data_IF_385162130574
#
_entry.id   IF_385162130574
#
_cell.length_a   1.000
_cell.length_b   1.000
_cell.length_c   1.000
_cell.angle_alpha   90.00
_cell.angle_beta   90.00
_cell.angle_gamma   90.00
#
_symmetry.space_group_name_H-M   'P 1'
#
loop_
_entity.id
_entity.type
_entity.pdbx_description
1 polymer ?
#
# COMPACT_ATOMS: atom_id res chain seq x y z
N UNK A 1 -12.32 25.61 3.37
CA UNK A 1 -12.01 25.06 1.89
C UNK A 1 -11.11 24.24 1.50
N UNK A 2 -10.18 23.48 2.49
CA UNK A 2 -9.48 22.31 2.07
C UNK A 2 -10.68 21.07 2.63
N UNK A 3 -11.50 20.41 3.57
CA UNK A 3 -11.88 19.87 3.01
C UNK A 3 -13.36 19.42 2.00
N UNK A 4 -13.56 20.75 1.71
CA UNK A 4 -14.16 20.36 0.14
C UNK A 4 -13.15 20.15 -1.08
N UNK A 5 -12.13 20.62 -0.83
CA UNK A 5 -11.26 20.11 -1.84
C UNK A 5 -10.48 18.69 -1.82
N UNK A 6 -10.35 18.25 -0.72
CA UNK A 6 -9.83 16.54 -0.33
C UNK A 6 -11.25 16.09 -0.65
N UNK A 7 -12.46 16.39 -0.88
CA UNK A 7 -13.48 15.46 -0.55
C UNK A 7 -13.50 15.52 -2.56
N UNK A 8 -13.20 16.20 -3.26
CA UNK A 8 -13.11 16.31 -5.05
C UNK A 8 -11.56 15.46 -5.14
N UNK A 9 -11.10 15.92 -4.66
CA UNK A 9 -9.36 15.81 -4.98
C UNK A 9 -9.01 13.85 -4.86
N UNK A 10 -9.22 13.48 -3.54
CA UNK A 10 -8.95 12.30 -3.15
C UNK A 10 -9.64 10.79 -3.91
N UNK A 11 -10.73 11.47 -4.15
CA UNK A 11 -11.16 9.86 -5.02
C UNK A 11 -10.74 9.68 -6.54
N UNK A 12 -10.03 11.13 -7.03
CA UNK A 12 -9.09 11.18 -8.27
C UNK A 12 -7.62 11.09 -8.08
N UNK A 13 -7.26 11.17 -6.82
CA UNK A 13 -5.82 11.00 -6.86
C UNK A 13 -5.47 9.80 -7.84
N UNK A 14 -5.57 8.90 -8.48
CA UNK A 14 -5.06 7.97 -9.47
C UNK A 14 -5.20 8.77 -10.98
N UNK A 15 -6.03 9.76 -11.31
CA UNK A 15 -6.42 10.35 -12.64
C UNK A 15 -6.39 11.89 -12.40
N UNK A 16 -5.80 12.31 -11.45
CA UNK A 16 -5.92 14.30 -11.52
C UNK A 16 -4.66 14.27 -10.29
N UNK A 17 -4.42 14.93 -11.08
CA UNK A 17 -3.57 15.75 -9.79
C UNK A 17 -4.38 16.65 -8.57
N UNK A 18 -3.52 16.56 -7.13
CA UNK A 18 -4.21 17.22 -6.22
C UNK A 18 -3.98 18.71 -6.86
N UNK A 19 -5.26 19.34 -5.76
CA UNK A 19 -4.95 21.17 -5.30
C UNK A 19 -3.96 21.16 -4.62
N UNK A 20 -2.55 21.43 -4.94
CA UNK A 20 -1.30 21.95 -4.01
C UNK A 20 -1.99 23.26 -3.25
N UNK A 21 -2.53 24.48 -3.71
CA UNK A 21 -3.04 25.83 -3.03
C UNK A 21 -3.49 25.69 -1.78
N UNK A 22 -4.11 24.12 -1.18
CA UNK A 22 -4.81 24.12 -0.11
C UNK A 22 -3.38 23.57 1.30
N UNK A 23 -2.22 23.56 0.60
CA UNK A 23 -1.17 22.75 1.21
C UNK A 23 0.10 23.88 1.88
N UNK A 24 0.54 23.96 2.84
CA UNK A 24 1.85 24.69 2.93
C UNK A 24 2.85 24.04 2.50
N UNK A 25 4.17 25.36 2.40
CA UNK A 25 5.01 24.83 1.58
C UNK A 25 5.91 23.42 2.68
N UNK A 26 6.18 23.79 3.69
CA UNK A 26 6.55 23.09 4.43
C UNK A 26 5.70 21.88 5.32
N UNK A 27 4.86 21.58 4.39
CA UNK A 27 3.93 19.98 4.98
C UNK A 27 4.75 19.20 4.83
N UNK A 28 4.24 18.03 6.12
CA UNK A 28 4.66 16.79 6.53
C UNK A 28 4.32 15.93 6.40
N UNK A 29 4.42 14.69 5.01
CA UNK A 29 3.60 13.59 5.04
C UNK A 29 3.98 12.29 5.70
N UNK A 30 3.47 11.83 6.69
CA UNK A 30 3.46 10.88 7.66
C UNK A 30 2.98 9.28 7.34
N UNK A 31 3.91 8.70 6.58
CA UNK A 31 2.82 6.95 6.52
C UNK A 31 3.88 6.16 7.78
N UNK A 32 3.23 4.59 7.65
CA UNK A 32 3.78 3.96 8.98
C UNK A 32 5.28 3.67 8.70
N UNK A 33 5.95 3.64 7.35
CA UNK A 33 6.89 3.60 6.87
C UNK A 33 8.27 4.35 6.96
N UNK A 34 7.67 5.96 6.43
CA UNK A 34 8.33 6.76 6.63
C UNK A 34 7.78 8.11 6.38
N UNK A 35 8.43 9.27 6.41
CA UNK A 35 8.49 10.31 6.60
C UNK A 35 9.19 11.46 5.71
N UNK A 36 7.95 12.50 4.72
CA UNK A 36 8.75 13.14 3.83
C UNK A 36 8.23 14.63 4.44
N UNK A 37 8.93 15.46 4.46
CA UNK A 37 8.72 17.13 4.25
C UNK A 37 9.06 17.64 2.91
N UNK A 38 8.37 19.26 2.52
CA UNK A 38 7.97 19.77 2.09
C UNK A 38 7.21 19.26 0.56
N UNK A 39 6.45 20.35 0.25
CA UNK A 39 5.57 20.42 -1.05
C UNK A 39 5.69 19.61 -2.19
N UNK A 40 7.29 19.86 -2.40
CA UNK A 40 8.01 19.28 -3.63
C UNK A 40 7.86 17.84 -3.71
N UNK A 41 8.13 17.26 -2.68
CA UNK A 41 8.42 15.91 -1.68
C UNK A 41 6.84 15.17 -1.68
N UNK A 42 5.85 16.06 -1.53
CA UNK A 42 4.63 15.81 -1.43
C UNK A 42 4.27 15.60 -2.68
N UNK A 43 4.13 16.19 -3.58
CA UNK A 43 4.05 15.92 -5.11
C UNK A 43 4.52 14.92 -5.95
N UNK A 44 5.71 14.74 -5.28
CA UNK A 44 6.70 13.66 -6.08
C UNK A 44 5.57 12.61 -5.75
N UNK A 45 5.55 11.84 -4.29
CA UNK A 45 5.11 10.90 -3.86
C UNK A 45 3.74 10.92 -4.76
N UNK A 46 2.62 11.49 -5.21
CA UNK A 46 1.37 11.68 -5.84
C UNK A 46 1.46 11.34 -7.03
N UNK A 47 2.26 11.97 -7.50
CA UNK A 47 2.86 12.15 -8.92
C UNK A 47 3.67 10.48 -9.22
N UNK A 48 4.30 9.81 -8.29
CA UNK A 48 4.85 8.27 -8.04
C UNK A 48 3.57 7.34 -8.10
N UNK A 49 3.06 8.04 -7.31
CA UNK A 49 1.41 6.44 -6.64
C UNK A 49 0.76 6.73 -7.68
N UNK A 50 0.15 7.89 -8.81
CA UNK A 50 -0.42 7.98 -9.87
C UNK A 50 0.51 7.00 -11.13
N UNK A 51 1.76 7.26 -11.02
CA UNK A 51 2.44 6.68 -12.24
C UNK A 51 2.26 5.12 -11.97
N UNK A 52 3.03 4.27 -11.06
CA UNK A 52 2.45 3.67 -10.57
C UNK A 52 1.47 2.76 -10.64
N UNK A 53 0.45 3.47 -10.23
CA UNK A 53 -1.29 2.98 -10.41
C UNK A 53 -1.02 2.76 -11.56
N UNK A 54 -0.76 3.41 -12.57
CA UNK A 54 -1.13 3.13 -14.25
C UNK A 54 -0.66 2.10 -14.67
N UNK A 55 0.99 1.60 -14.50
CA UNK A 55 1.37 0.76 -14.94
C UNK A 55 1.18 -0.78 -14.11
N UNK A 56 0.68 -0.85 -12.78
CA UNK A 56 0.49 -2.06 -11.94
C UNK A 56 -0.62 -2.50 -12.26
N UNK A 57 -1.86 -1.70 -12.35
CA UNK A 57 -2.73 -1.85 -12.10
C UNK A 57 -3.83 -1.51 -13.42
N UNK A 58 -4.57 -2.47 -14.10
CA UNK A 58 -5.95 -1.93 -15.24
C UNK A 58 -6.84 -1.10 -14.17
N UNK A 59 -7.18 -1.33 -13.20
CA UNK A 59 -8.17 -0.43 -12.69
C UNK A 59 -7.49 -0.41 -11.01
N UNK A 60 -7.86 0.80 -11.11
CA UNK A 60 -7.47 1.29 -9.45
C UNK A 60 -7.75 2.59 -8.92
N UNK A 61 -8.81 2.67 -7.69
CA UNK A 61 -9.62 3.75 -7.35
C UNK A 61 -9.94 3.89 -5.90
N UNK A 62 -9.63 4.92 -5.55
CA UNK A 62 -10.16 5.07 -3.78
C UNK A 62 -11.47 5.70 -3.52
N UNK A 63 -12.14 4.62 -2.60
CA UNK A 63 -13.82 5.17 -2.48
C UNK A 63 -13.32 5.79 -0.85
N UNK A 64 -14.11 7.25 -0.80
CA UNK A 64 -14.03 7.81 0.40
C UNK A 64 -15.35 7.54 1.00
N UNK A 65 -15.32 6.77 2.73
CA UNK A 65 -16.42 6.64 2.81
C UNK A 65 -16.77 7.51 3.90
N UNK A 66 -15.65 8.37 4.57
CA UNK A 66 -16.34 9.77 5.34
C UNK A 66 -15.15 10.79 5.60
N UNK A 67 -15.94 11.74 5.49
CA UNK A 67 -14.74 12.41 5.82
C UNK A 67 -15.30 13.82 7.00
N UNK A 68 -14.62 13.82 7.95
CA UNK A 68 -15.00 14.20 9.47
C UNK A 68 -14.25 14.93 9.81
N UNK A 69 -14.31 16.08 10.38
CA UNK A 69 -13.61 17.23 11.18
C UNK A 69 -14.14 17.31 13.22
N UNK A 70 -12.64 16.37 13.59
CA UNK A 70 -12.90 16.66 15.51
C UNK A 70 -12.65 17.46 15.70
N UNK A 71 -11.69 18.29 15.08
CA UNK A 71 -11.54 19.85 15.74
C UNK A 71 -11.46 20.68 14.81
N UNK A 72 -11.19 21.70 14.54
CA UNK A 72 -11.61 23.14 13.82
C UNK A 72 -9.99 22.61 13.56
N UNK A 73 -9.06 22.66 13.47
CA UNK A 73 -7.53 22.40 12.73
C UNK A 73 -7.22 20.44 12.62
N UNK A 74 -8.63 19.75 12.03
CA UNK A 74 -8.01 18.75 11.79
C UNK A 74 -9.06 18.09 11.02
N UNK A 75 -8.54 16.81 10.05
CA UNK A 75 -9.25 17.10 9.20
C UNK A 75 -9.40 15.40 9.18
N UNK A 76 -10.18 14.13 9.37
CA UNK A 76 -10.15 12.94 8.76
C UNK A 76 -10.62 12.19 7.88
N UNK A 77 -10.25 11.63 6.88
CA UNK A 77 -10.77 10.78 5.95
C UNK A 77 -10.84 9.44 6.28
N UNK A 78 -11.66 8.43 6.26
CA UNK A 78 -11.83 7.30 6.01
C UNK A 78 -11.77 6.86 4.48
N UNK A 79 -11.16 5.87 3.91
CA UNK A 79 -11.11 5.45 2.82
C UNK A 79 -10.79 4.21 2.70
N UNK A 80 -10.87 3.75 1.03
CA UNK A 80 -10.36 2.29 0.80
C UNK A 80 -10.27 2.18 -0.69
N UNK A 81 -8.91 1.65 -0.97
CA UNK A 81 -7.96 1.61 -2.15
C UNK A 81 -8.66 0.19 -2.63
N UNK A 82 -9.45 0.20 -3.70
CA UNK A 82 -9.65 -1.09 -4.35
C UNK A 82 -8.66 -1.04 -5.73
N UNK A 83 -8.06 -2.08 -6.31
CA UNK A 83 -7.20 -2.19 -7.32
C UNK A 83 -7.11 -3.88 -8.13
N UNK A 84 -7.11 -3.55 -9.14
CA UNK A 84 -6.92 -4.55 -10.04
C UNK A 84 -5.48 -5.09 -10.96
N UNK A 85 -4.91 -5.50 -10.13
CA UNK A 85 -3.47 -5.98 -10.86
C UNK A 85 -3.25 -6.59 -12.24
N UNK A 86 -2.46 -5.97 -13.27
CA UNK A 86 -2.30 -6.61 -14.62
C UNK A 86 -1.20 -8.08 -14.14
N UNK A 87 -1.51 -9.23 -13.83
CA UNK A 87 -1.41 -10.24 -13.53
C UNK A 87 -2.21 -11.17 -14.31
N UNK A 88 -1.74 -11.98 -14.74
CA UNK A 88 -2.52 -12.71 -15.64
C UNK A 88 -3.47 -13.72 -15.29
N UNK A 89 -3.50 -13.81 -14.13
CA UNK A 89 -5.25 -14.22 -13.18
C UNK A 89 -5.77 -13.46 -12.72
N UNK A 90 -7.11 -13.69 -12.42
CA UNK A 90 -8.01 -13.06 -11.33
C UNK A 90 -7.59 -12.63 -10.00
N UNK A 91 -7.26 -11.48 -9.96
CA UNK A 91 -7.38 -10.49 -8.40
C UNK A 91 -7.55 -9.27 -8.45
N UNK A 92 -7.98 -9.11 -7.30
CA UNK A 92 -8.46 -7.58 -6.99
C UNK A 92 -8.08 -7.29 -5.31
N UNK A 93 -7.17 -6.23 -4.99
CA UNK A 93 -6.91 -5.95 -4.02
C UNK A 93 -8.31 -4.71 -3.44
N UNK A 94 -8.20 -5.01 -1.78
CA UNK A 94 -8.81 -3.61 -1.46
C UNK A 94 -8.13 -4.07 -0.14
N UNK A 95 -7.90 -2.36 0.57
CA UNK A 95 -7.21 -1.60 1.24
C UNK A 95 -7.61 -0.41 2.05
N UNK A 96 -8.00 -0.48 3.35
CA UNK A 96 -8.65 0.43 3.72
C UNK A 96 -7.93 1.14 4.77
N UNK A 97 -7.88 2.49 4.92
CA UNK A 97 -6.99 3.29 5.18
C UNK A 97 -7.70 4.70 5.89
N UNK A 98 -6.84 5.55 7.19
CA UNK A 98 -7.26 7.01 7.07
C UNK A 98 -6.31 7.64 7.31
N UNK A 99 -6.71 8.60 6.77
CA UNK A 99 -5.70 10.31 6.58
C UNK A 99 -6.39 10.72 7.31
N UNK A 100 -5.66 11.82 8.52
CA UNK A 100 -5.35 13.07 8.68
C UNK A 100 -4.72 13.61 8.74
N UNK A 101 -5.12 15.15 8.59
CA UNK A 101 -4.77 16.70 8.48
C UNK A 101 -4.96 16.93 9.27
N UNK A 102 -3.68 18.18 9.27
CA UNK A 102 -3.46 19.09 10.61
C UNK A 102 -3.67 20.22 9.68
N UNK A 103 -4.55 21.54 9.91
CA UNK A 103 -4.87 22.57 9.58
C UNK A 103 -4.31 23.87 10.24
N UNK A 104 -3.58 24.86 9.73
CA UNK A 104 -3.30 26.01 10.03
C UNK A 104 -4.55 26.98 10.25
N UNK A 105 -3.95 28.34 10.93
CA UNK A 105 -5.08 29.16 11.04
C UNK A 105 -5.52 29.97 9.71
N UNK A 106 -4.92 29.75 8.57
CA UNK A 106 -4.71 30.15 7.47
C UNK A 106 -6.15 28.84 6.42
N UNK A 107 -6.05 28.31 6.92
CA UNK A 107 -7.04 27.05 5.96
C UNK A 107 -6.31 26.24 5.32
N UNK A 108 -4.65 26.16 5.89
CA UNK A 108 -3.54 25.35 4.82
C UNK A 108 -3.49 23.89 5.79
N UNK A 109 -3.46 22.87 5.22
CA UNK A 109 -2.66 21.67 5.37
C UNK A 109 -1.41 21.85 5.71
N UNK A 110 -0.91 21.54 6.65
CA UNK A 110 0.82 21.50 7.12
C UNK A 110 1.34 19.88 7.68
N UNK A 111 0.33 19.17 7.69
CA UNK A 111 0.53 17.77 8.12
C UNK A 111 -0.39 16.59 7.67
N UNK A 112 -0.35 15.92 7.00
CA UNK A 112 -0.86 14.43 6.05
C UNK A 112 -0.32 13.45 6.99
N UNK A 113 -1.36 12.74 7.51
CA UNK A 113 -0.93 11.21 8.42
C UNK A 113 -1.91 10.24 7.64
N UNK A 114 -0.90 9.09 7.27
CA UNK A 114 -2.09 7.70 7.07
C UNK A 114 -1.78 7.08 7.66
N UNK A 115 -2.56 6.29 8.68
CA UNK A 115 -2.97 5.20 9.30
C UNK A 115 -3.43 4.14 8.91
N UNK A 116 -3.38 2.83 9.36
CA UNK A 116 -3.86 1.69 9.55
C UNK A 116 -4.29 1.25 8.07
N UNK A 117 -3.36 0.94 7.13
CA UNK A 117 -3.37 -0.03 6.08
C UNK A 117 -3.22 -0.94 6.05
N UNK A 118 -5.16 -1.82 6.56
CA UNK A 118 -5.15 -3.02 6.98
C UNK A 118 -4.58 -3.71 5.42
N UNK A 119 -3.99 -4.44 4.66
CA UNK A 119 -3.88 -5.03 3.81
C UNK A 119 -4.83 -6.16 3.59
N UNK A 120 -5.87 -6.16 3.63
CA UNK A 120 -6.77 -7.51 2.81
C UNK A 120 -6.37 -7.39 1.46
N UNK A 121 -5.37 -8.34 1.67
CA UNK A 121 -4.82 -8.76 0.20
C UNK A 121 -6.18 -10.03 -0.16
N UNK A 122 -6.51 -10.33 -1.83
CA UNK A 122 -7.53 -11.00 -1.87
C UNK A 122 -7.12 -12.60 -1.29
N UNK A 123 -8.56 -13.16 -0.92
CA UNK A 123 -8.72 -14.66 -0.84
C UNK A 123 -8.64 -15.15 -2.27
N UNK A 124 -7.49 -15.77 -2.58
CA UNK A 124 -7.06 -16.10 -3.87
C UNK A 124 -8.18 -17.47 -3.99
N UNK A 125 -8.92 -16.81 -5.18
CA UNK A 125 -9.91 -17.92 -6.45
C UNK A 125 -8.54 -18.32 -6.56
N UNK A 126 -8.13 -19.51 -6.39
CA UNK A 126 -7.18 -20.58 -7.30
C UNK A 126 -8.43 -20.92 -8.22
N UNK A 127 -8.40 -20.48 -9.58
CA UNK A 127 -9.09 -21.96 -10.61
C UNK A 127 -7.90 -21.56 -11.08
N UNK A 128 -6.37 -21.95 -11.26
CA UNK A 128 -5.43 -21.91 -12.48
C UNK A 128 -5.43 -22.73 -13.59
N UNK A 129 -5.55 -21.68 -15.08
CA UNK A 129 -5.70 -21.68 -15.78
C UNK A 129 -4.03 -22.44 -15.94
N UNK A 130 -4.51 -24.14 -16.38
CA UNK A 130 -3.15 -24.63 -16.22
C UNK A 130 -2.69 -24.40 -18.11
N UNK A 131 -1.78 -24.58 -18.41
CA UNK A 131 -0.88 -25.00 -19.38
C UNK A 131 -1.64 -26.09 -20.47
N UNK A 132 -2.16 -27.04 -19.78
CA UNK A 132 -3.20 -27.58 -20.70
C UNK A 132 -4.14 -26.93 -21.20
N UNK A 133 -5.20 -25.74 -21.51
CA UNK A 133 -6.05 -25.03 -21.27
C UNK A 133 -5.66 -23.82 -22.71
N UNK A 134 -4.46 -23.64 -22.71
CA UNK A 134 -3.91 -23.02 -23.87
C UNK A 134 -3.52 -24.15 -25.09
N UNK A 135 -3.16 -25.98 -24.78
CA UNK A 135 -2.73 -26.76 -25.55
C UNK A 135 -4.21 -27.08 -26.40
N UNK A 136 -5.18 -26.77 -25.72
CA UNK A 136 -6.54 -27.34 -26.17
C UNK A 136 -7.45 -26.84 -27.47
N UNK A 137 -6.63 -26.97 -28.40
CA UNK A 137 -7.30 -26.95 -30.28
C UNK A 137 -6.26 -28.40 -30.96
N UNK A 138 -6.53 -29.29 -30.26
CA UNK A 138 -5.90 -30.46 -30.71
C UNK A 138 -6.57 -31.83 -30.04
N UNK A 139 -7.45 -32.32 -31.29
CA UNK A 139 -8.43 -33.54 -30.82
C UNK A 139 -7.29 -34.91 -29.86
N UNK A 140 -8.19 -35.63 -29.03
CA UNK A 140 -7.72 -36.71 -28.57
C UNK A 140 -7.38 -37.73 -28.89
N UNK A 141 -6.39 -38.51 -28.58
CA UNK A 141 -6.10 -39.85 -28.61
C UNK A 141 -5.22 -40.31 -27.35
N UNK A 142 -6.11 -41.10 -26.67
CA UNK A 142 -5.41 -42.01 -25.65
C UNK A 142 -4.73 -42.98 -25.97
N UNK A 143 -3.48 -44.06 -25.34
CA UNK A 143 -3.99 -44.58 -23.87
C UNK A 143 -3.07 -43.91 -22.67
N UNK A 144 -3.26 -43.62 -21.86
CA UNK A 144 -2.47 -44.42 -20.50
C UNK A 144 -1.06 -44.17 -20.07
N UNK A 145 -1.25 -43.40 -18.94
CA UNK A 145 0.42 -42.87 -18.72
C UNK A 145 -0.05 -43.16 -16.81
N UNK A 146 0.57 -44.09 -16.04
CA UNK A 146 -0.26 -44.06 -14.77
C UNK A 146 0.65 -43.59 -14.09
N UNK A 147 0.78 -42.26 -13.98
CA UNK A 147 1.32 -41.77 -12.80
C UNK A 147 0.69 -41.14 -11.28
N UNK A 148 1.07 -41.96 -10.59
CA UNK A 148 0.64 -41.83 -9.14
C UNK A 148 -0.32 -40.32 -8.49
N UNK A 149 -1.00 -40.09 -8.24
CA UNK A 149 -1.24 -39.01 -7.95
C UNK A 149 -1.18 -39.26 -6.13
N UNK A 150 -0.20 -39.81 -5.51
CA UNK A 150 0.33 -40.00 -4.28
C UNK A 150 1.54 -39.54 -3.46
N UNK A 151 1.58 -38.22 -4.08
CA UNK A 151 3.47 -37.65 -4.00
C UNK A 151 3.44 -36.41 -3.88
N UNK A 152 2.13 -35.37 -4.26
CA UNK A 152 1.66 -33.91 -4.60
C UNK A 152 1.21 -33.42 -3.63
N UNK A 153 1.01 -33.50 -2.46
CA UNK A 153 -0.09 -32.65 -1.62
C UNK A 153 1.05 -31.77 -0.60
N UNK A 154 2.10 -32.32 -1.19
CA UNK A 154 3.56 -31.28 0.28
C UNK A 154 4.44 -30.18 -0.96
N UNK A 155 3.67 -29.96 -1.87
CA UNK A 155 4.74 -28.84 -2.70
C UNK A 155 4.73 -27.26 -3.30
N UNK A 156 3.45 -26.96 -2.89
CA UNK A 156 3.90 -25.45 -3.63
C UNK A 156 3.72 -24.32 -2.64
N UNK A 157 5.37 -23.84 -1.89
CA UNK A 157 5.02 -23.04 -1.24
C UNK A 157 5.46 -22.06 -2.92
N UNK A 158 4.31 -21.27 -2.75
CA UNK A 158 4.49 -19.97 -3.29
C UNK A 158 6.01 -18.82 -3.37
N UNK A 159 6.54 -19.15 -4.47
CA UNK A 159 7.99 -18.46 -4.32
C UNK A 159 7.64 -16.73 -4.16
N UNK A 160 6.28 -16.30 -4.00
CA UNK A 160 5.98 -14.82 -3.71
C UNK A 160 5.53 -14.60 -2.39
N UNK A 161 5.21 -15.61 -1.48
CA UNK A 161 5.02 -15.81 -0.05
C UNK A 161 6.53 -16.19 0.04
N UNK A 162 7.07 -16.64 0.17
CA UNK A 162 8.59 -16.97 0.63
C UNK A 162 9.17 -15.34 0.17
N UNK A 163 9.25 -14.96 -0.70
CA UNK A 163 9.78 -13.67 -1.40
C UNK A 163 9.14 -12.78 0.13
N UNK A 164 7.84 -12.83 0.17
CA UNK A 164 7.08 -11.56 1.49
C UNK A 164 7.43 -11.65 2.24
N UNK A 165 7.43 -13.07 2.72
CA UNK A 165 7.70 -13.28 4.21
C UNK A 165 8.85 -12.89 4.47
N UNK A 166 10.57 -12.62 3.59
CA UNK A 166 11.37 -12.52 3.61
C UNK A 166 11.90 -11.18 3.59
N UNK A 167 11.33 -10.14 2.35
CA UNK A 167 10.97 -8.90 2.52
C UNK A 167 10.19 -8.35 4.12
N UNK A 168 9.56 -9.10 4.75
CA UNK A 168 8.71 -8.52 5.63
C UNK A 168 9.86 -8.67 7.18
N UNK A 169 10.56 -10.22 6.97
CA UNK A 169 11.36 -10.54 7.79
C UNK A 169 12.56 -9.53 8.14
N UNK A 170 13.18 -8.78 6.79
CA UNK A 170 14.03 -8.07 7.09
C UNK A 170 13.67 -6.38 7.73
N UNK A 171 12.25 -6.26 7.35
CA UNK A 171 11.81 -4.84 7.87
C UNK A 171 12.03 -4.75 9.44
N UNK A 172 11.18 -6.40 9.82
CA UNK A 172 11.25 -6.22 11.47
C UNK A 172 12.53 -6.48 12.35
N UNK A 173 13.69 -6.42 11.75
CA UNK A 173 15.03 -7.03 11.96
C UNK A 173 15.27 -5.16 12.07
N UNK A 174 15.11 -4.73 11.09
CA UNK A 174 15.89 -2.96 11.27
C UNK A 174 14.76 -2.25 12.35
N UNK A 175 13.69 -2.77 13.31
CA UNK A 175 13.05 -1.94 14.47
C UNK A 175 13.48 -2.68 15.56
N UNK A 176 14.54 -3.20 15.22
CA UNK A 176 15.80 -3.78 16.54
C UNK A 176 16.94 -3.64 16.55
N UNK A 177 17.25 -2.01 16.72
CA UNK A 177 18.37 -1.50 17.02
C UNK A 177 18.37 -1.00 18.54
N UNK A 178 18.55 -1.98 19.63
CA UNK A 178 18.58 -1.33 20.78
C UNK A 178 19.17 -0.42 21.04
N UNK A 179 18.55 0.43 21.62
CA UNK A 179 19.36 1.86 22.01
C UNK A 179 19.80 1.91 23.49
N UNK A 180 20.78 1.44 23.94
CA UNK A 180 20.64 1.95 25.27
C UNK A 180 20.71 1.08 26.36
N UNK A 181 22.44 0.47 26.67
CA UNK A 181 22.86 0.23 27.92
C UNK A 181 23.63 0.95 28.46
N UNK A 182 23.37 2.19 29.16
CA UNK A 182 24.34 2.85 29.99
C UNK A 182 24.40 2.14 31.72
N UNK A 183 25.58 1.92 31.90
CA UNK A 183 26.43 2.09 33.30
C UNK A 183 27.78 1.99 33.48
N UNK A 184 27.64 3.30 34.69
CA UNK A 184 28.64 4.13 34.78
C UNK A 184 30.08 3.49 35.70
N UNK A 185 31.14 4.00 35.77
CA UNK A 185 31.81 4.27 37.28
C UNK A 185 33.40 3.68 36.80
N UNK A 186 34.28 5.06 36.75
CA UNK A 186 35.71 4.87 37.75
C UNK A 186 36.62 4.47 36.44
N UNK A 187 37.57 5.39 36.18
CA UNK A 187 38.75 5.70 37.74
C UNK A 187 39.90 6.93 36.88
N UNK A 188 40.04 7.70 37.94
CA UNK A 188 40.56 9.10 37.93
C UNK A 188 42.26 9.34 37.34
N UNK A 189 42.02 10.82 37.51
CA UNK A 189 44.00 11.32 37.17
C UNK A 189 44.98 10.94 36.57
N UNK A 190 45.55 11.88 35.68
CA UNK A 190 45.69 13.01 36.05
C UNK A 190 46.30 14.09 34.67
#
# INVERSE_FOLDING_TARGET
MAVRTLREDIPSIFSKDLNYNIYREDITFIDPLNTFQGIDNYCLIFWALRFHGRILFKEICIEVFRVWQPSENSILIRWELQGVPRVPWEARGRFQGTSWYKVDRNGKIYEHKVDNLAFNFPRTMMRPATMLDLVGVGRPTTPNLTFRWDLLEDSFSCPWIELYRAVRGTLEQEGHIPMGVGLEGLVTCS
#
